data_IF_844475827170
#
_entry.id   IF_844475827170
#
_cell.length_a   1.000
_cell.length_b   1.000
_cell.length_c   1.000
_cell.angle_alpha   90.00
_cell.angle_beta   90.00
_cell.angle_gamma   90.00
#
_symmetry.space_group_name_H-M   'P 1'
#
loop_
_entity.id
_entity.type
_entity.pdbx_description
1 polymer ?
#
# COMPACT_ATOMS: atom_id res chain seq x y z
N UNK A 1 -12.19 22.36 3.80
CA UNK A 1 -11.94 20.64 3.81
C UNK A 1 -11.63 21.26 1.88
N UNK A 2 -10.99 20.50 1.27
CA UNK A 2 -10.39 20.46 -0.12
C UNK A 2 -10.52 18.98 -0.46
N UNK A 3 -10.51 18.16 -0.38
CA UNK A 3 -10.71 16.54 -0.23
C UNK A 3 -10.95 15.76 0.36
N UNK A 4 -11.56 14.53 0.28
CA UNK A 4 -12.01 13.72 1.37
C UNK A 4 -11.28 12.11 0.72
N UNK A 5 -10.29 11.79 1.58
CA UNK A 5 -10.24 10.44 1.90
C UNK A 5 -11.00 9.60 2.09
N UNK A 6 -11.35 8.18 1.50
CA UNK A 6 -12.56 7.20 2.44
C UNK A 6 -11.05 5.79 2.12
N UNK A 7 -11.13 6.15 3.50
CA UNK A 7 -10.38 4.26 3.69
C UNK A 7 -10.96 2.96 3.48
N UNK A 8 -11.20 2.20 2.41
CA UNK A 8 -11.81 0.84 2.95
C UNK A 8 -11.60 -0.36 2.28
N UNK A 9 -11.98 -1.39 2.97
CA UNK A 9 -11.77 -2.79 2.19
C UNK A 9 -13.07 -3.53 1.05
N UNK A 10 -13.85 -2.81 1.11
CA UNK A 10 -15.17 -3.15 0.82
C UNK A 10 -15.03 -3.57 -0.90
N UNK A 11 -14.15 -2.88 -1.83
CA UNK A 11 -14.09 -3.38 -3.19
C UNK A 11 -13.55 -4.65 -3.22
N UNK A 12 -12.77 -5.30 -2.77
CA UNK A 12 -12.48 -6.28 -2.11
C UNK A 12 -13.04 -7.52 -1.37
N UNK A 13 -13.79 -6.83 -0.23
CA UNK A 13 -14.00 -8.25 0.54
C UNK A 13 -15.71 -8.29 0.56
N UNK A 14 -16.54 -7.30 0.09
CA UNK A 14 -17.83 -6.95 0.19
C UNK A 14 -18.38 -6.14 -1.34
N UNK A 15 -17.97 -6.22 -2.27
CA UNK A 15 -17.80 -5.62 -3.83
C UNK A 15 -19.14 -4.96 -3.87
N UNK A 16 -20.19 -5.97 -4.02
CA UNK A 16 -21.85 -6.03 -3.99
C UNK A 16 -21.92 -5.02 -3.38
N UNK A 17 -21.56 -4.12 -2.04
CA UNK A 17 -21.92 -2.81 -1.56
C UNK A 17 -22.00 -1.70 -2.13
N UNK A 18 -20.48 -1.77 -3.77
CA UNK A 18 -20.63 -0.60 -4.33
C UNK A 18 -21.75 -0.40 -5.47
N UNK A 19 -22.30 -1.74 -5.55
CA UNK A 19 -23.85 -1.69 -6.71
C UNK A 19 -25.07 -0.99 -6.20
N UNK A 20 -25.08 -0.49 -4.83
CA UNK A 20 -26.21 0.68 -4.41
C UNK A 20 -26.14 1.63 -4.71
N UNK A 21 -27.10 2.44 -5.78
CA UNK A 21 -27.25 3.14 -6.25
C UNK A 21 -27.45 4.15 -5.58
N UNK A 22 -27.97 4.51 -4.33
CA UNK A 22 -28.15 5.97 -3.41
C UNK A 22 -26.55 5.80 -2.61
N UNK A 23 -25.57 4.88 -2.71
CA UNK A 23 -23.90 5.25 -2.13
C UNK A 23 -23.13 6.19 -3.41
N UNK A 24 -23.39 5.56 -4.62
CA UNK A 24 -23.12 6.03 -5.94
C UNK A 24 -22.99 7.15 -6.16
N UNK A 25 -24.59 7.68 -6.03
CA UNK A 25 -25.05 8.87 -6.32
C UNK A 25 -24.43 9.78 -5.53
N UNK A 26 -24.56 9.72 -3.97
CA UNK A 26 -24.12 10.53 -3.13
C UNK A 26 -22.24 10.76 -3.37
N UNK A 27 -21.39 9.59 -3.80
CA UNK A 27 -19.98 9.49 -4.37
C UNK A 27 -19.91 10.76 -4.77
N UNK A 28 -21.05 10.91 -5.98
CA UNK A 28 -20.78 11.42 -7.07
C UNK A 28 -20.94 13.00 -6.79
N UNK A 29 -22.53 12.89 -6.14
CA UNK A 29 -22.65 14.14 -5.71
C UNK A 29 -21.50 15.07 -5.07
N UNK A 30 -20.92 14.42 -4.39
CA UNK A 30 -19.46 14.99 -3.49
C UNK A 30 -18.63 15.04 -4.32
N UNK A 31 -18.00 14.05 -5.55
CA UNK A 31 -16.79 14.63 -6.69
C UNK A 31 -17.20 15.37 -7.24
N UNK A 32 -18.28 15.74 -7.97
CA UNK A 32 -18.73 16.85 -8.59
C UNK A 32 -17.91 18.41 -7.62
N UNK A 33 -17.96 18.18 -6.31
CA UNK A 33 -17.46 19.36 -5.78
C UNK A 33 -16.08 19.46 -4.96
N UNK A 34 -15.92 18.38 -5.22
CA UNK A 34 -14.47 18.06 -4.29
C UNK A 34 -13.72 16.71 -4.61
N UNK A 35 -12.39 16.45 -4.66
CA UNK A 35 -11.87 15.96 -4.71
C UNK A 35 -12.18 14.57 -4.11
N UNK A 36 -12.13 13.56 -4.66
CA UNK A 36 -12.24 12.03 -4.16
C UNK A 36 -11.99 10.98 -3.90
N UNK A 37 -10.84 10.77 -2.85
CA UNK A 37 -10.01 10.09 -3.08
C UNK A 37 -10.38 8.33 -1.93
N UNK A 38 -10.19 7.33 -2.76
CA UNK A 38 -10.78 6.06 -2.15
C UNK A 38 -8.66 5.21 -2.02
N UNK A 39 -8.78 5.09 -0.64
CA UNK A 39 -7.40 3.92 -0.81
C UNK A 39 -8.01 2.66 -0.06
N UNK A 40 -8.12 1.79 -1.11
CA UNK A 40 -8.66 0.32 -1.04
C UNK A 40 -7.14 -0.24 -0.70
N UNK A 41 -7.64 -1.49 -0.41
CA UNK A 41 -6.54 -2.47 -0.06
C UNK A 41 -6.26 -3.99 -0.36
N UNK A 42 -6.18 -4.08 -1.92
CA UNK A 42 -5.59 -5.46 -1.92
C UNK A 42 -4.07 -5.92 -2.34
N UNK A 43 -4.33 -7.07 -1.46
CA UNK A 43 -2.95 -7.93 -1.14
C UNK A 43 -2.70 -8.74 -2.26
N UNK A 44 -3.24 -9.40 -2.88
CA UNK A 44 -3.13 -10.17 -4.02
C UNK A 44 -3.75 -9.98 -5.25
N UNK A 45 -3.47 -10.50 -6.34
CA UNK A 45 -4.08 -10.67 -7.24
C UNK A 45 -5.02 -11.19 -7.96
N UNK A 46 -4.98 -12.15 -6.83
CA UNK A 46 -6.30 -13.39 -6.91
C UNK A 46 -7.61 -12.67 -6.34
N UNK A 47 -7.11 -11.66 -5.37
CA UNK A 47 -8.54 -10.88 -5.22
C UNK A 47 -9.31 -9.40 -6.06
N UNK A 48 -8.49 -9.52 -7.19
CA UNK A 48 -8.94 -8.91 -8.22
C UNK A 48 -9.79 -9.51 -9.23
N UNK A 49 -11.03 -9.57 -8.77
CA UNK A 49 -11.92 -10.68 -9.58
C UNK A 49 -13.12 -10.08 -10.15
N UNK A 50 -13.72 -10.50 -11.07
CA UNK A 50 -14.99 -9.65 -11.85
C UNK A 50 -15.82 -8.88 -11.44
N UNK A 51 -16.49 -9.12 -10.31
CA UNK A 51 -17.39 -8.20 -9.49
C UNK A 51 -16.15 -6.97 -8.77
N UNK A 52 -15.50 -7.34 -8.01
CA UNK A 52 -14.33 -6.38 -7.70
C UNK A 52 -13.51 -5.30 -8.82
N UNK A 53 -13.63 -5.95 -9.83
CA UNK A 53 -13.39 -5.23 -11.16
C UNK A 53 -14.63 -4.16 -11.51
N UNK A 54 -15.77 -4.47 -11.81
CA UNK A 54 -16.76 -3.54 -11.70
C UNK A 54 -17.42 -2.79 -10.85
N UNK A 55 -16.61 -2.58 -9.24
CA UNK A 55 -16.97 -2.02 -8.00
C UNK A 55 -15.63 -1.35 -8.31
N UNK A 56 -14.43 -1.70 -8.71
CA UNK A 56 -14.09 -0.10 -9.25
C UNK A 56 -14.39 0.55 -10.25
N UNK A 57 -14.74 0.43 -11.40
CA UNK A 57 -15.47 0.94 -12.41
C UNK A 57 -15.70 1.63 -11.77
N UNK A 58 -16.92 1.46 -11.21
CA UNK A 58 -18.40 2.75 -10.42
C UNK A 58 -17.83 3.14 -9.83
N UNK A 59 -16.73 2.84 -9.28
CA UNK A 59 -16.26 4.09 -8.40
C UNK A 59 -15.12 5.11 -9.05
N UNK A 60 -14.46 4.63 -10.03
CA UNK A 60 -14.04 5.71 -11.31
C UNK A 60 -14.81 6.52 -11.82
N UNK A 61 -16.08 6.04 -12.62
CA UNK A 61 -17.17 6.85 -13.13
C UNK A 61 -17.76 7.70 -11.85
N UNK A 62 -17.95 7.64 -10.56
CA UNK A 62 -18.10 8.84 -9.99
C UNK A 62 -17.30 9.78 -9.64
N UNK A 63 -15.96 9.84 -10.22
CA UNK A 63 -15.00 10.76 -10.48
C UNK A 63 -13.83 10.64 -9.11
N UNK A 64 -13.83 9.24 -8.55
CA UNK A 64 -12.83 8.95 -7.56
C UNK A 64 -11.09 8.46 -8.63
N UNK A 65 -10.56 8.96 -7.51
CA UNK A 65 -9.31 8.50 -7.94
C UNK A 65 -8.57 7.88 -6.51
N UNK A 66 -8.48 6.04 -6.90
CA UNK A 66 -8.29 5.12 -6.26
C UNK A 66 -6.47 4.82 -6.49
N UNK A 67 -6.15 4.34 -4.86
CA UNK A 67 -5.19 3.99 -4.12
C UNK A 67 -5.09 2.90 -3.65
N UNK A 68 -4.31 2.03 -3.80
CA UNK A 68 -3.78 0.43 -3.17
C UNK A 68 -2.80 0.69 -1.86
N UNK A 69 -3.29 0.59 -1.17
CA UNK A 69 -2.41 0.15 -0.14
C UNK A 69 -2.39 -1.42 0.74
N UNK A 70 -1.44 -2.24 0.05
CA UNK A 70 -1.08 -3.78 -0.10
C UNK A 70 -0.18 -3.81 1.44
N UNK A 71 -0.09 -4.82 2.25
CA UNK A 71 0.69 -5.32 2.85
C UNK A 71 1.70 -6.72 2.11
N UNK A 72 2.52 -6.65 2.84
CA UNK A 72 3.55 -7.77 2.33
C UNK A 72 3.40 -8.82 3.40
N UNK A 73 2.79 -10.16 3.07
CA UNK A 73 3.02 -11.15 3.98
C UNK A 73 3.26 -12.49 3.52
N UNK A 74 4.24 -13.22 4.35
CA UNK A 74 4.64 -14.43 3.72
C UNK A 74 3.33 -15.60 3.48
N UNK A 75 3.43 -16.61 3.10
CA UNK A 75 2.82 -16.96 2.06
C UNK A 75 1.31 -16.52 1.88
N UNK A 76 1.21 -15.18 1.24
CA UNK A 76 0.25 -14.69 0.45
C UNK A 76 0.82 -14.15 -0.87
N UNK A 77 1.92 -13.24 -0.60
CA UNK A 77 2.56 -12.03 -1.98
C UNK A 77 3.91 -12.19 -1.38
N UNK A 78 4.37 -13.21 -1.13
CA UNK A 78 6.12 -13.33 -0.39
C UNK A 78 6.64 -13.61 -1.70
N UNK A 79 6.55 -13.74 -2.96
CA UNK A 79 7.48 -13.79 -4.17
C UNK A 79 7.50 -12.46 -5.24
N UNK A 80 8.33 -12.51 -6.21
CA UNK A 80 8.36 -11.43 -6.98
C UNK A 80 7.88 -11.55 -7.65
N UNK A 81 7.03 -12.37 -8.30
CA UNK A 81 5.47 -12.38 -9.32
C UNK A 81 4.74 -12.18 -8.95
N UNK A 82 4.31 -12.59 -7.36
CA UNK A 82 3.01 -11.97 -6.83
C UNK A 82 2.62 -10.56 -7.01
N UNK A 83 4.08 -9.72 -6.72
CA UNK A 83 3.90 -8.49 -6.29
C UNK A 83 3.97 -7.61 -8.05
N UNK A 84 4.44 -8.28 -8.62
CA UNK A 84 4.36 -7.57 -9.96
C UNK A 84 3.47 -7.99 -10.86
N UNK A 85 2.62 -8.97 -10.31
CA UNK A 85 1.42 -9.56 -11.20
C UNK A 85 0.39 -8.72 -10.45
N UNK A 86 0.05 -8.62 -8.57
CA UNK A 86 -0.46 -7.65 -8.49
C UNK A 86 -0.28 -6.25 -8.75
N UNK A 87 0.71 -5.54 -8.94
CA UNK A 87 1.18 -3.78 -9.55
C UNK A 87 0.40 -4.30 -10.82
N UNK A 88 0.78 -4.80 -11.83
CA UNK A 88 0.27 -5.11 -13.13
C UNK A 88 -1.60 -5.22 -13.20
N UNK A 89 -2.13 -6.10 -12.76
CA UNK A 89 -3.23 -6.28 -12.26
C UNK A 89 -4.20 -4.82 -11.53
N UNK A 90 -3.76 -4.17 -10.97
CA UNK A 90 -3.67 -3.00 -10.46
C UNK A 90 -4.12 -2.13 -10.95
N UNK A 91 -2.84 -0.93 -12.18
CA UNK A 91 -2.94 -0.56 -13.19
C UNK A 91 -4.22 -1.13 -13.92
N UNK A 92 -3.94 -2.28 -15.06
CA UNK A 92 -5.08 -2.48 -15.65
C UNK A 92 -6.78 -2.25 -15.47
N UNK A 93 -6.75 -2.39 -13.93
CA UNK A 93 -8.69 -1.67 -13.40
C UNK A 93 -7.85 -0.45 -12.82
N UNK A 94 -7.21 0.12 -13.39
CA UNK A 94 -7.39 1.80 -13.18
C UNK A 94 -7.10 1.98 -11.55
N UNK A 95 -6.55 1.37 -10.18
CA UNK A 95 -6.37 1.51 -9.65
C UNK A 95 -4.85 1.59 -9.27
N UNK A 96 -4.65 2.29 -8.97
CA UNK A 96 -2.65 3.25 -8.78
C UNK A 96 -1.88 2.75 -7.49
N UNK A 97 -1.17 1.78 -7.69
CA UNK A 97 -0.27 0.89 -6.88
C UNK A 97 0.34 2.75 -5.85
N UNK A 98 0.16 2.62 -4.47
CA UNK A 98 0.32 3.54 -3.87
C UNK A 98 1.48 3.25 -2.38
N UNK A 99 0.91 2.47 -1.84
CA UNK A 99 2.18 1.49 -0.68
C UNK A 99 1.80 0.15 -0.69
N UNK A 100 3.25 -0.29 -0.61
CA UNK A 100 3.30 -1.41 0.13
C UNK A 100 4.30 -1.76 1.59
N UNK A 101 3.38 -1.79 2.48
CA UNK A 101 3.76 -1.73 4.06
C UNK A 101 4.44 -3.00 4.26
N UNK A 102 5.51 -3.28 5.06
CA UNK A 102 6.18 -4.05 6.08
C UNK A 102 4.86 -4.71 6.94
N UNK A 103 4.81 -5.94 7.02
CA UNK A 103 3.69 -6.42 7.96
C UNK A 103 4.11 -6.03 9.38
N UNK A 104 2.95 -4.88 9.99
CA UNK A 104 3.65 -4.80 11.47
C UNK A 104 3.89 -6.35 12.35
N UNK A 105 4.62 -5.80 13.39
CA UNK A 105 4.87 -7.28 14.65
C UNK A 105 3.78 -7.26 16.06
N UNK A 106 2.17 -7.28 15.02
CA UNK A 106 1.03 -7.03 15.65
C UNK A 106 1.03 -8.93 16.69
N UNK A 107 0.51 -8.91 17.68
CA UNK A 107 0.31 -10.17 18.14
C UNK A 107 -0.08 -11.08 17.28
N UNK A 108 -0.10 -12.58 17.18
CA UNK A 108 -0.83 -13.60 16.81
C UNK A 108 -0.77 -12.98 15.19
N UNK A 109 0.03 -12.04 14.96
CA UNK A 109 0.36 -12.21 13.25
C UNK A 109 1.71 -12.59 13.11
N UNK A 110 2.33 -11.88 13.67
CA UNK A 110 4.35 -11.59 13.44
C UNK A 110 4.84 -13.11 12.84
N UNK A 111 4.30 -13.83 13.52
CA UNK A 111 4.91 -15.47 13.98
C UNK A 111 4.85 -16.20 12.33
N UNK A 112 3.27 -15.61 11.56
CA UNK A 112 2.68 -16.34 10.53
C UNK A 112 2.97 -15.49 9.28
N UNK A 113 3.12 -14.40 9.25
CA UNK A 113 2.55 -13.39 7.93
C UNK A 113 3.90 -12.14 8.18
N UNK A 114 4.82 -12.04 8.91
CA UNK A 114 5.74 -11.00 8.32
C UNK A 114 7.34 -11.67 8.26
N UNK A 115 7.74 -10.99 7.49
CA UNK A 115 9.22 -11.06 6.55
C UNK A 115 9.61 -10.81 7.42
N UNK A 116 11.47 -11.44 7.27
CA UNK A 116 12.43 -10.07 7.43
C UNK A 116 12.80 -8.81 6.73
N UNK A 117 12.90 -8.13 7.03
CA UNK A 117 13.12 -6.90 6.36
C UNK A 117 14.32 -7.02 5.41
N UNK A 118 15.41 -8.20 5.14
CA UNK A 118 16.25 -8.12 4.19
C UNK A 118 15.82 -8.96 3.14
N UNK A 119 14.72 -9.69 3.35
CA UNK A 119 13.76 -10.67 2.13
C UNK A 119 12.99 -9.59 1.98
N UNK A 120 12.01 -8.94 2.67
CA UNK A 120 10.79 -7.96 1.75
C UNK A 120 11.63 -6.95 1.00
N UNK A 121 12.95 -6.23 1.29
CA UNK A 121 13.63 -5.12 0.27
C UNK A 121 14.10 -6.05 -0.94
N UNK A 122 14.57 -7.18 -0.82
CA UNK A 122 14.99 -8.40 -2.02
C UNK A 122 14.16 -8.57 -3.07
N UNK A 123 12.58 -8.64 -2.55
CA UNK A 123 11.49 -9.49 -3.18
C UNK A 123 11.39 -7.90 -3.81
N UNK A 124 11.32 -6.18 -3.22
CA UNK A 124 10.58 -5.37 -3.85
C UNK A 124 11.49 -5.00 -5.21
N UNK A 125 13.13 -5.05 -4.38
CA UNK A 125 13.65 -4.73 -5.47
C UNK A 125 13.53 -5.03 -6.83
N UNK A 126 13.58 -6.54 -6.96
CA UNK A 126 13.61 -7.59 -8.07
C UNK A 126 11.95 -6.85 -8.83
N UNK A 127 11.11 -6.86 -7.93
CA UNK A 127 9.64 -6.80 -8.57
C UNK A 127 9.74 -5.44 -9.64
N UNK A 128 10.37 -4.32 -8.64
CA UNK A 128 10.16 -2.96 -9.31
C UNK A 128 11.40 -2.79 -10.33
N UNK A 129 12.48 -3.72 -10.85
CA UNK A 129 13.22 -3.72 -11.86
C UNK A 129 12.03 -4.30 -13.01
N UNK A 130 11.26 -5.15 -12.90
CA UNK A 130 10.17 -5.96 -13.67
C UNK A 130 9.59 -5.00 -14.31
N UNK A 131 8.92 -4.10 -13.37
CA UNK A 131 7.77 -3.23 -13.18
C UNK A 131 7.69 -1.83 -14.37
N UNK A 132 6.60 -1.93 -15.00
CA UNK A 132 7.09 -0.06 -15.53
C UNK A 132 6.92 1.19 -15.17
N UNK A 133 6.95 2.37 -15.07
CA UNK A 133 7.32 3.27 -14.51
C UNK A 133 6.36 3.68 -13.91
N UNK A 134 5.06 2.96 -14.37
CA UNK A 134 3.51 3.08 -13.27
C UNK A 134 3.67 1.90 -12.13
N UNK A 135 4.12 1.21 -12.40
CA UNK A 135 3.79 -0.28 -11.43
C UNK A 135 4.87 -0.07 -10.21
N UNK A 136 5.93 0.13 -10.75
CA UNK A 136 7.03 0.39 -9.78
C UNK A 136 6.52 1.87 -8.78
N UNK A 137 6.04 2.62 -8.99
CA UNK A 137 5.92 3.64 -8.61
C UNK A 137 5.75 3.88 -7.09
N UNK A 138 5.19 2.44 -6.18
CA UNK A 138 4.42 2.35 -5.12
C UNK A 138 5.93 2.52 -4.37
N UNK A 139 5.50 3.09 -2.71
CA UNK A 139 6.67 3.03 -1.95
C UNK A 139 6.62 2.02 -0.68
N UNK A 140 7.76 1.22 -0.48
CA UNK A 140 7.84 -0.05 0.59
C UNK A 140 7.84 0.94 1.96
N UNK A 141 7.11 0.73 2.69
CA UNK A 141 6.90 1.33 3.95
C UNK A 141 6.82 0.66 5.39
N UNK A 142 7.38 1.27 6.50
CA UNK A 142 7.23 1.23 7.48
C UNK A 142 6.21 1.53 8.14
N UNK A 143 4.56 1.23 8.68
CA UNK A 143 4.00 1.99 9.37
C UNK A 143 4.40 2.34 11.32
N UNK A 144 5.48 3.09 11.84
CA UNK A 144 6.05 3.06 12.82
C UNK A 144 5.26 3.96 13.66
N UNK A 145 5.38 4.02 14.99
CA UNK A 145 4.78 5.12 15.84
C UNK A 145 5.18 6.32 15.96
N UNK A 146 6.53 6.54 15.33
CA UNK A 146 7.47 8.12 15.12
C UNK A 146 6.69 8.55 13.67
N UNK A 147 5.90 7.85 12.84
CA UNK A 147 5.20 7.85 11.79
C UNK A 147 5.63 6.97 10.61
N UNK A 148 5.44 7.70 9.43
CA UNK A 148 5.86 6.62 8.17
C UNK A 148 7.02 6.65 7.51
N UNK A 149 7.68 5.52 7.50
CA UNK A 149 9.25 5.49 7.44
C UNK A 149 9.15 4.88 6.05
N UNK A 150 9.72 5.43 4.54
CA UNK A 150 9.96 4.50 3.30
C UNK A 150 11.01 4.12 3.63
N UNK A 151 11.05 2.86 3.49
CA UNK A 151 12.69 1.91 3.37
C UNK A 151 13.45 2.32 1.94
N UNK A 152 14.52 2.47 2.04
CA UNK A 152 15.06 3.63 0.90
C UNK A 152 16.33 1.87 0.39
N UNK A 153 16.51 1.56 1.16
CA UNK A 153 17.38 0.23 0.76
C UNK A 153 18.30 -0.30 1.66
N UNK A 154 19.16 -1.00 1.55
CA UNK A 154 20.14 -1.82 2.21
C UNK A 154 21.52 -1.04 1.33
N UNK A 155 22.51 -0.41 2.52
CA UNK A 155 23.63 -0.44 2.21
C UNK A 155 24.59 -0.51 3.25
N UNK A 156 26.03 -1.21 2.92
CA UNK A 156 27.03 -1.57 3.65
C UNK A 156 26.67 -2.63 5.35
N UNK A 157 25.23 -3.11 5.10
CA UNK A 157 24.68 -3.82 5.94
C UNK A 157 23.42 -3.73 6.80
N UNK A 158 23.15 -2.27 6.60
CA UNK A 158 22.81 -1.10 7.26
C UNK A 158 21.26 -0.73 6.70
N UNK A 159 20.14 -0.45 7.11
CA UNK A 159 19.06 0.13 6.46
C UNK A 159 18.86 1.51 6.39
N UNK A 160 18.45 1.82 5.12
CA UNK A 160 18.33 3.25 5.17
C UNK A 160 16.81 3.21 5.13
N UNK A 161 16.19 4.40 5.79
CA UNK A 161 15.06 4.79 5.84
C UNK A 161 14.76 6.60 5.85
N UNK A 162 13.75 6.73 5.02
CA UNK A 162 13.45 8.10 5.24
C UNK A 162 12.33 8.47 5.35
N UNK A 163 12.01 9.09 6.53
CA UNK A 163 10.54 9.85 7.47
C UNK A 163 9.81 10.53 6.85
N UNK A 164 8.99 9.80 6.42
CA UNK A 164 7.98 10.63 4.83
C UNK A 164 6.81 11.12 6.18
N UNK A 165 6.69 11.29 6.78
CA UNK A 165 5.37 11.93 8.25
C UNK A 165 5.66 11.89 9.23
N UNK A 166 6.37 12.83 10.28
CA UNK A 166 6.16 12.80 11.55
C UNK A 166 5.19 12.68 11.88
N UNK A 167 5.46 12.68 13.43
CA UNK A 167 4.00 12.50 13.98
C UNK A 167 3.59 14.30 14.33
N UNK A 168 2.61 14.48 14.39
CA UNK A 168 1.74 15.93 14.88
C UNK A 168 2.50 16.53 15.59
N UNK A 169 3.05 17.64 15.96
CA UNK A 169 3.83 18.54 16.38
C UNK A 169 5.24 18.22 16.62
N UNK A 170 5.64 17.16 15.38
CA UNK A 170 7.24 16.85 15.30
C UNK A 170 7.90 17.02 14.33
N UNK A 171 7.44 18.19 13.26
CA UNK A 171 7.53 17.94 11.54
C UNK A 171 8.94 18.33 10.90
N UNK A 172 9.19 18.67 12.00
CA UNK A 172 11.11 18.83 12.32
C UNK A 172 11.98 17.76 11.90
N UNK A 173 11.49 16.88 12.29
CA UNK A 173 11.66 15.66 11.78
C UNK A 173 11.24 14.97 10.56
N UNK A 174 10.32 15.63 9.83
CA UNK A 174 10.15 14.99 8.58
C UNK A 174 10.84 14.66 7.33
N UNK A 175 11.33 13.75 6.86
CA UNK A 175 12.22 13.60 5.25
C UNK A 175 13.80 13.45 6.36
N UNK A 176 14.05 13.30 7.70
CA UNK A 176 14.68 13.05 7.74
C UNK A 176 15.90 11.54 7.37
N UNK A 177 16.80 10.98 7.20
CA UNK A 177 17.52 10.01 6.85
C UNK A 177 17.69 9.38 8.27
N UNK A 178 17.38 8.18 8.19
CA UNK A 178 17.85 6.71 9.34
C UNK A 178 18.24 5.65 8.73
N UNK A 179 19.70 5.65 9.34
CA UNK A 179 20.33 4.75 9.21
C UNK A 179 20.94 3.91 10.19
N UNK A 180 20.33 2.05 10.64
CA UNK A 180 20.97 1.66 11.32
C UNK A 180 20.94 0.33 10.86
N UNK A 181 22.11 -0.68 11.84
CA UNK A 181 22.38 -1.65 11.49
C UNK A 181 20.90 -3.05 11.35
N UNK A 182 20.81 -3.65 10.52
CA UNK A 182 19.62 -4.68 10.15
C UNK A 182 20.18 -6.03 10.26
N UNK A 183 19.75 -6.35 11.59
CA UNK A 183 20.11 -8.54 11.33
C UNK A 183 19.50 -9.14 10.35
N UNK A 184 19.71 -10.36 10.18
CA UNK A 184 19.63 -11.00 9.32
C UNK A 184 17.83 -11.07 9.27
N UNK A 185 17.67 -12.00 10.37
CA UNK A 185 16.18 -12.12 10.85
C UNK A 185 15.03 -10.58 11.13
N UNK A 186 15.64 -9.92 11.55
CA UNK A 186 15.03 -8.34 11.86
C UNK A 186 13.47 -8.42 10.61
N UNK A 187 12.54 -8.60 11.40
CA UNK A 187 11.09 -8.30 10.69
C UNK A 187 10.73 -6.96 10.74
N UNK A 188 11.44 -5.90 11.53
CA UNK A 188 11.02 -4.83 12.33
C UNK A 188 12.55 -3.94 12.21
N UNK A 189 11.82 -2.40 12.54
CA UNK A 189 13.20 -1.56 13.17
C UNK A 189 12.27 -0.61 14.26
N UNK A 190 13.45 -0.30 15.15
CA UNK A 190 13.16 0.50 16.31
C UNK A 190 13.84 1.61 15.84
N UNK A 191 13.90 2.73 15.57
CA UNK A 191 14.56 3.89 14.90
C UNK A 191 14.68 5.03 16.36
#
# INVERSE_FOLDING_TARGET
>A
MDFVRIGTRIPVTYPLRIFEDALMDALRAFAERKALYIATHYNHAREITLTSTEAIKRLRLCGATINNQAVLLRGVNDSVEDIVELMNRLLSIGVNPYYLYQCMPVSRVRHHFQLPLKQGIAIVDKAKAQLSGYGKRFKYIIGHDIGKLEICGISEGNIVLKQMHARIGHEEQASRIIIQKLADDAGWVEP
#
